data_IF_787250938639
#
_entry.id   IF_787250938639
#
_cell.length_a   1.000
_cell.length_b   1.000
_cell.length_c   1.000
_cell.angle_alpha   90.00
_cell.angle_beta   90.00
_cell.angle_gamma   90.00
#
_symmetry.space_group_name_H-M   'P 1'
#
loop_
_entity.id
_entity.type
_entity.pdbx_description
1 polymer ?
#
# COMPACT_ATOMS: atom_id res chain seq x y z
N UNK A 1 -5.53 9.62 -23.82
CA UNK A 1 -7.03 10.31 -22.77
C UNK A 1 -5.93 10.79 -21.60
N UNK A 2 -6.68 12.07 -21.30
CA UNK A 2 -6.22 12.69 -20.28
C UNK A 2 -5.57 12.07 -19.08
N UNK A 3 -4.74 12.14 -18.57
CA UNK A 3 -4.52 11.10 -17.18
C UNK A 3 -5.76 11.83 -16.13
N UNK A 4 -6.62 11.32 -15.81
CA UNK A 4 -7.44 11.44 -14.50
C UNK A 4 -6.47 10.73 -13.56
N UNK A 5 -6.25 11.92 -12.79
CA UNK A 5 -5.57 12.38 -11.49
C UNK A 5 -6.18 11.24 -10.29
N UNK A 6 -6.05 10.47 -9.72
CA UNK A 6 -6.77 9.86 -8.75
C UNK A 6 -6.08 9.69 -7.35
N UNK A 7 -7.09 10.20 -6.38
CA UNK A 7 -6.63 10.45 -4.75
C UNK A 7 -7.53 9.09 -4.19
N UNK A 8 -6.35 8.55 -3.53
CA UNK A 8 -6.70 7.73 -2.70
C UNK A 8 -6.88 8.29 -1.27
N UNK A 9 -7.41 7.60 0.03
CA UNK A 9 -7.46 8.05 1.40
C UNK A 9 -6.55 6.68 1.80
N UNK A 10 -5.86 6.92 2.84
CA UNK A 10 -5.19 5.05 3.82
C UNK A 10 -5.91 5.79 5.23
N UNK A 11 -6.65 4.70 5.16
CA UNK A 11 -7.61 4.61 6.44
C UNK A 11 -6.50 4.28 7.81
N UNK A 12 -6.69 5.01 8.75
CA UNK A 12 -5.94 4.63 10.48
C UNK A 12 -6.52 3.13 10.46
N UNK A 13 -5.86 1.69 9.78
CA UNK A 13 -6.80 0.86 11.00
C UNK A 13 -5.52 0.59 12.24
N UNK A 14 -5.01 1.46 12.83
CA UNK A 14 -4.14 1.30 13.81
C UNK A 14 -4.40 2.86 14.72
N UNK A 15 -4.24 2.73 15.91
CA UNK A 15 -4.42 3.87 16.72
C UNK A 15 -5.83 4.00 17.14
N UNK A 16 -6.12 5.27 17.73
CA UNK A 16 -7.91 5.40 18.22
C UNK A 16 -8.79 5.52 16.78
N UNK A 17 -8.58 5.60 15.93
CA UNK A 17 -9.29 5.46 14.62
C UNK A 17 -9.16 3.86 14.11
N UNK A 18 -8.60 3.01 15.37
CA UNK A 18 -8.72 1.41 14.73
C UNK A 18 -10.29 0.72 15.39
N UNK A 19 -11.15 1.19 15.50
CA UNK A 19 -12.33 0.88 15.59
C UNK A 19 -13.32 0.01 14.40
N UNK A 20 -14.22 -0.72 14.31
CA UNK A 20 -14.78 -1.05 13.28
C UNK A 20 -15.66 -0.50 12.77
N UNK A 21 -16.59 0.40 13.75
CA UNK A 21 -17.61 1.29 13.07
C UNK A 21 -17.22 2.48 12.19
N UNK A 22 -15.95 3.01 13.27
CA UNK A 22 -15.11 4.02 12.68
C UNK A 22 -14.37 3.77 11.08
N UNK A 23 -14.34 2.89 11.34
CA UNK A 23 -13.49 2.39 9.81
C UNK A 23 -14.66 2.10 8.96
N UNK A 24 -15.73 1.19 8.81
CA UNK A 24 -16.75 1.47 8.04
C UNK A 24 -17.25 2.41 7.65
N UNK A 25 -17.39 3.79 8.70
CA UNK A 25 -18.24 4.86 8.51
C UNK A 25 -17.13 5.69 7.75
N UNK A 26 -15.89 5.80 7.59
CA UNK A 26 -14.93 6.36 7.04
C UNK A 26 -15.01 6.34 5.42
N UNK A 27 -14.69 4.89 5.73
CA UNK A 27 -15.01 4.26 4.08
C UNK A 27 -15.75 4.41 3.02
N UNK A 28 -16.75 4.05 3.82
CA UNK A 28 -18.18 4.68 3.46
C UNK A 28 -18.41 6.29 3.28
N UNK A 29 -17.78 7.13 3.87
CA UNK A 29 -17.52 8.38 3.71
C UNK A 29 -16.83 9.19 2.54
N UNK A 30 -15.43 8.15 2.54
CA UNK A 30 -14.85 8.30 1.44
C UNK A 30 -15.25 8.50 -0.04
N UNK A 31 -15.36 7.12 -0.07
CA UNK A 31 -16.66 6.81 -1.10
C UNK A 31 -17.53 7.89 -1.85
N UNK A 32 -18.64 8.49 -0.88
CA UNK A 32 -19.24 9.26 -1.40
C UNK A 32 -18.67 10.96 -1.35
N UNK A 33 -17.47 11.41 -0.85
CA UNK A 33 -16.72 12.34 -0.68
C UNK A 33 -15.71 12.20 -2.40
N UNK A 34 -15.92 11.06 -3.39
CA UNK A 34 -14.86 11.18 -4.36
C UNK A 34 -13.89 10.41 -4.23
N UNK A 35 -13.23 10.00 -3.38
CA UNK A 35 -12.00 9.68 -3.29
C UNK A 35 -12.38 7.92 -3.90
N UNK A 36 -10.87 7.85 -4.77
CA UNK A 36 -11.23 6.69 -5.79
C UNK A 36 -10.70 5.38 -4.94
N UNK A 37 -9.77 5.46 -3.86
CA UNK A 37 -9.54 4.07 -3.25
C UNK A 37 -9.35 4.78 -2.01
N UNK A 38 -9.53 3.21 -1.27
CA UNK A 38 -9.27 3.17 -0.07
C UNK A 38 -8.11 2.31 0.58
N UNK A 39 -7.02 2.65 1.06
CA UNK A 39 -5.58 1.69 1.66
C UNK A 39 -5.25 1.24 2.87
N UNK A 40 -4.95 0.47 3.24
CA UNK A 40 -4.73 -0.15 4.49
C UNK A 40 -3.28 -0.77 4.69
N UNK A 41 -2.61 -0.12 5.63
CA UNK A 41 -1.43 -0.64 6.15
C UNK A 41 -1.41 -1.81 7.41
N UNK A 42 0.06 -2.65 7.39
CA UNK A 42 0.28 -4.06 7.94
C UNK A 42 0.71 -4.05 8.77
N UNK A 43 0.37 -4.15 9.89
CA UNK A 43 0.76 -5.33 11.01
C UNK A 43 0.02 -6.04 12.09
N UNK A 44 0.78 -7.32 12.13
CA UNK A 44 -0.12 -8.03 12.80
C UNK A 44 -0.10 -8.20 14.44
N UNK A 45 1.30 -7.83 14.71
CA UNK A 45 1.11 -7.68 16.32
C UNK A 45 2.50 -6.93 16.14
N UNK A 46 2.90 -5.79 17.48
CA UNK A 46 3.72 -5.40 17.81
C UNK A 46 4.31 -6.43 18.94
N UNK A 47 5.76 -6.51 18.69
CA UNK A 47 6.90 -6.73 19.61
C UNK A 47 6.63 -5.59 21.17
N UNK A 48 6.97 -5.91 22.42
CA UNK A 48 7.01 -4.78 23.31
C UNK A 48 8.38 -4.38 23.19
N UNK A 49 9.30 -4.88 22.54
CA UNK A 49 10.79 -4.46 22.67
C UNK A 49 11.42 -4.88 21.06
N UNK A 50 11.93 -3.84 20.04
CA UNK A 50 12.63 -4.19 18.93
C UNK A 50 14.37 -3.54 18.91
N UNK A 51 14.70 -3.66 18.57
CA UNK A 51 15.56 -3.08 17.69
C UNK A 51 15.99 -2.40 16.42
N UNK A 52 14.59 -3.14 15.63
CA UNK A 52 14.34 -2.46 13.90
C UNK A 52 14.88 -0.96 13.95
N UNK A 53 14.79 -0.79 12.51
CA UNK A 53 14.32 0.84 12.63
C UNK A 53 13.07 0.87 11.81
N UNK A 54 12.34 2.01 11.66
CA UNK A 54 11.33 2.12 10.71
C UNK A 54 11.80 2.86 9.54
N UNK A 55 12.26 2.50 8.17
CA UNK A 55 13.15 3.32 7.47
C UNK A 55 12.54 4.42 6.83
N UNK A 56 11.16 4.58 7.11
CA UNK A 56 10.28 6.04 6.42
C UNK A 56 10.45 7.22 7.67
N UNK A 57 11.43 7.10 8.36
CA UNK A 57 11.20 8.06 9.38
C UNK A 57 12.63 8.54 9.69
N UNK A 58 13.00 10.10 9.83
CA UNK A 58 14.29 10.25 10.20
C UNK A 58 15.15 9.82 11.69
N UNK A 59 14.18 9.10 12.54
CA UNK A 59 14.51 9.04 13.91
C UNK A 59 14.81 7.44 13.67
N UNK A 60 14.10 6.66 12.96
CA UNK A 60 13.83 5.28 12.84
C UNK A 60 12.88 4.74 13.94
N UNK A 61 12.34 5.59 14.27
CA UNK A 61 11.61 5.17 15.32
C UNK A 61 10.18 4.92 14.43
N UNK A 62 9.03 4.17 14.95
CA UNK A 62 6.94 3.91 14.38
C UNK A 62 6.50 5.30 14.79
N UNK A 63 6.26 5.74 13.64
CA UNK A 63 4.83 7.07 13.73
C UNK A 63 3.78 6.80 14.84
N UNK A 64 3.64 6.08 15.47
CA UNK A 64 2.75 5.53 16.38
C UNK A 64 2.99 4.88 18.09
N UNK A 65 2.20 5.27 18.23
CA UNK A 65 2.38 4.10 19.66
C UNK A 65 2.13 2.74 19.45
N UNK A 66 2.78 1.11 20.38
CA UNK A 66 2.61 0.24 19.89
C UNK A 66 1.76 -0.16 20.68
N UNK A 67 1.40 0.10 21.47
CA UNK A 67 -0.04 -0.29 21.94
C UNK A 67 -0.96 0.01 21.51
N UNK A 68 -0.97 0.86 20.78
CA UNK A 68 -2.19 1.47 20.14
C UNK A 68 -3.20 0.40 19.84
N UNK A 69 -4.53 0.11 19.59
CA UNK A 69 -5.21 -0.41 18.98
C UNK A 69 -5.14 -0.98 17.50
N UNK A 70 -4.94 -2.22 16.95
CA UNK A 70 -4.65 -2.59 15.58
C UNK A 70 -5.53 -3.53 14.80
N UNK A 71 -6.08 -3.38 14.03
CA UNK A 71 -7.30 -4.21 13.08
C UNK A 71 -6.09 -4.79 11.60
N UNK A 72 -6.26 -6.20 11.74
CA UNK A 72 -5.77 -7.29 10.52
C UNK A 72 -5.84 -7.07 9.20
N UNK A 73 -5.22 -6.72 8.45
CA UNK A 73 -5.99 -5.86 6.85
C UNK A 73 -6.56 -6.78 6.75
N UNK A 74 -6.44 -7.72 6.09
CA UNK A 74 -7.21 -8.92 5.46
C UNK A 74 -8.83 -9.13 6.10
N UNK A 75 -8.89 -9.05 7.05
CA UNK A 75 -10.00 -9.32 7.46
C UNK A 75 -10.94 -8.12 7.79
N UNK A 76 -10.30 -6.69 7.67
CA UNK A 76 -10.69 -5.45 7.66
C UNK A 76 -10.84 -5.26 5.98
N UNK A 77 -10.69 -5.37 4.78
CA UNK A 77 -10.23 -5.23 3.27
C UNK A 77 -11.63 -6.41 3.56
N UNK A 78 -12.31 -7.37 3.78
CA UNK A 78 -12.94 -8.04 3.31
C UNK A 78 -14.72 -7.76 4.37
N UNK A 79 -14.38 -6.64 5.43
CA UNK A 79 -15.54 -6.13 6.25
C UNK A 79 -15.84 -5.18 5.15
N UNK A 80 -14.86 -4.32 4.56
CA UNK A 80 -15.15 -2.99 3.80
C UNK A 80 -15.43 -3.77 2.21
N UNK A 81 -15.37 -4.88 1.30
CA UNK A 81 -15.61 -5.40 0.52
C UNK A 81 -17.03 -5.71 0.69
N UNK A 82 -17.79 -6.21 1.57
CA UNK A 82 -19.07 -6.04 1.58
C UNK A 82 -19.86 -4.86 2.64
N UNK A 83 -19.09 -3.50 2.65
CA UNK A 83 -19.83 -2.54 3.09
C UNK A 83 -19.68 -1.61 2.31
N UNK A 84 -18.61 -1.49 1.03
CA UNK A 84 -18.89 -0.06 0.22
C UNK A 84 -19.48 -0.90 -1.40
N UNK A 85 -19.30 -0.08 -2.30
CA UNK A 85 -19.89 -0.44 -3.70
C UNK A 85 -18.83 -0.09 -4.81
N UNK A 86 -18.40 0.89 -4.70
CA UNK A 86 -17.53 1.59 -6.33
C UNK A 86 -16.16 1.59 -5.73
N UNK A 87 -15.61 2.35 -4.73
CA UNK A 87 -14.66 2.33 -4.43
C UNK A 87 -13.28 1.00 -4.00
N UNK A 88 -12.35 1.54 -4.48
CA UNK A 88 -11.44 0.34 -4.88
C UNK A 88 -10.71 0.12 -3.46
N UNK A 89 -10.17 -1.10 -3.25
CA UNK A 89 -9.72 -1.59 -2.01
C UNK A 89 -8.39 -1.80 -1.76
N UNK A 90 -7.16 -1.33 -1.85
CA UNK A 90 -5.43 -1.52 -1.52
C UNK A 90 -4.99 -1.86 -0.32
N UNK A 91 -3.81 -2.50 -0.21
CA UNK A 91 -2.90 -2.23 1.10
C UNK A 91 -2.04 -1.40 0.45
N UNK A 92 -1.43 -0.42 1.72
CA UNK A 92 -0.37 0.43 1.45
C UNK A 92 0.71 0.15 2.49
N UNK A 93 1.71 -0.99 3.27
CA UNK A 93 1.47 -2.18 1.89
C UNK A 93 1.06 -3.75 3.07
N UNK A 94 0.60 -4.43 1.88
CA UNK A 94 0.65 -5.58 2.47
C UNK A 94 1.98 -6.77 3.21
N UNK A 95 2.27 -7.18 4.24
CA UNK A 95 3.30 -7.62 4.36
C UNK A 95 3.56 -9.13 4.11
N UNK A 96 4.08 -9.38 2.26
CA UNK A 96 3.55 -10.65 1.75
C UNK A 96 4.23 -11.87 2.70
N UNK A 97 5.77 -12.39 3.28
CA UNK A 97 5.64 -13.06 4.32
C UNK A 97 5.38 -13.24 4.99
N UNK A 98 4.41 -12.40 6.14
CA UNK A 98 4.21 -12.86 7.68
C UNK A 98 2.58 -14.01 7.48
N UNK A 99 2.71 -14.31 6.26
CA UNK A 99 1.45 -15.20 6.16
C UNK A 99 1.93 -16.12 5.18
N UNK A 100 0.92 -17.75 5.02
CA UNK A 100 1.43 -18.67 4.31
C UNK A 100 0.60 -17.90 2.58
N UNK A 101 1.59 -18.46 2.08
CA UNK A 101 1.19 -17.87 0.41
C UNK A 101 -0.17 -18.17 0.11
N UNK A 102 -0.38 -19.72 -0.13
CA UNK A 102 -2.04 -20.40 -0.47
C UNK A 102 -3.08 -19.85 0.28
N UNK A 103 -2.88 -19.83 1.54
CA UNK A 103 -3.98 -19.24 2.65
C UNK A 103 -4.10 -17.48 2.30
N UNK A 104 -3.10 -17.06 1.87
CA UNK A 104 -2.81 -15.59 1.75
C UNK A 104 -3.45 -15.02 0.16
N UNK A 105 -3.55 -16.47 -1.50
CA UNK A 105 -3.78 -15.94 -2.01
C UNK A 105 -5.42 -16.32 -1.98
N UNK A 106 -6.03 -17.15 -1.37
CA UNK A 106 -7.08 -17.64 -0.81
C UNK A 106 -8.01 -16.63 -0.36
N UNK A 107 -7.46 -16.00 0.56
CA UNK A 107 -8.33 -14.83 1.37
C UNK A 107 -8.23 -13.73 0.38
N UNK A 108 -7.08 -12.95 -0.42
CA UNK A 108 -7.26 -12.06 -1.30
C UNK A 108 -8.40 -12.82 -2.60
N UNK A 109 -8.52 -13.81 -3.08
CA UNK A 109 -9.35 -14.16 -4.22
C UNK A 109 -10.86 -13.90 -3.52
N UNK A 110 -10.76 -14.79 -2.38
CA UNK A 110 -12.14 -14.37 -2.06
C UNK A 110 -12.82 -13.15 -1.83
N UNK A 111 -11.95 -12.43 -1.30
CA UNK A 111 -12.04 -10.67 -1.04
C UNK A 111 -12.38 -10.22 -2.80
N UNK A 112 -11.72 -10.47 -3.52
CA UNK A 112 -12.07 -10.18 -5.15
C UNK A 112 -13.25 -10.50 -5.68
N UNK A 113 -13.72 -11.57 -4.87
CA UNK A 113 -15.31 -12.21 -5.14
C UNK A 113 -15.97 -11.03 -4.53
N UNK A 114 -16.19 -11.09 -3.35
CA UNK A 114 -16.71 -10.39 -2.32
C UNK A 114 -17.26 -8.58 -3.12
N UNK A 115 -15.95 -8.34 -3.71
CA UNK A 115 -15.58 -6.47 -3.61
C UNK A 115 -16.16 -6.34 -4.97
N UNK A 116 -16.30 -7.55 -6.03
CA UNK A 116 -16.73 -7.68 -7.23
C UNK A 116 -15.29 -7.25 -8.66
N UNK A 117 -14.48 -7.15 -7.85
CA UNK A 117 -13.28 -7.14 -8.83
C UNK A 117 -12.68 -5.68 -8.04
N UNK A 118 -12.78 -4.96 -7.07
CA UNK A 118 -11.96 -3.98 -6.55
C UNK A 118 -10.76 -3.87 -5.53
N UNK A 119 -10.25 -5.02 -5.56
CA UNK A 119 -9.18 -4.76 -4.97
C UNK A 119 -7.50 -4.80 -5.20
N UNK A 120 -6.74 -3.99 -4.96
CA UNK A 120 -5.29 -4.14 -4.48
C UNK A 120 -4.25 -4.66 -4.31
N UNK A 121 -3.49 -5.78 -4.61
CA UNK A 121 -2.40 -6.11 -3.79
C UNK A 121 -1.36 -4.86 -3.62
N UNK A 122 -1.00 -4.03 -2.83
CA UNK A 122 0.49 -3.60 -2.76
C UNK A 122 1.04 -4.15 -1.55
N UNK A 123 1.83 -4.73 -2.22
CA UNK A 123 2.89 -5.91 -1.62
C UNK A 123 4.46 -5.37 -1.15
N UNK A 124 4.95 -5.48 -0.12
CA UNK A 124 5.94 -5.23 0.81
C UNK A 124 6.64 -6.45 1.30
N UNK A 125 7.74 -6.65 1.56
CA UNK A 125 8.37 -7.18 2.31
C UNK A 125 8.62 -7.40 3.95
N UNK A 126 8.48 -6.28 4.36
CA UNK A 126 8.85 -5.97 5.84
C UNK A 126 9.68 -5.64 6.48
N UNK A 127 9.73 -5.21 7.62
CA UNK A 127 10.87 -4.23 8.07
C UNK A 127 11.22 -4.56 9.67
N UNK A 128 10.19 -4.77 10.08
CA UNK A 128 10.30 -5.38 11.50
C UNK A 128 10.53 -7.22 11.78
N UNK A 129 11.93 -7.06 12.58
CA UNK A 129 12.56 -8.47 12.10
C UNK A 129 11.89 -9.02 13.41
N UNK A 130 11.58 -8.53 14.48
CA UNK A 130 11.11 -9.09 15.52
C UNK A 130 9.37 -9.64 15.73
N UNK A 131 8.46 -9.18 14.81
CA UNK A 131 7.72 -9.24 14.24
C UNK A 131 7.21 -10.44 13.38
N UNK A 132 8.39 -10.37 12.36
CA UNK A 132 8.77 -12.60 11.79
C UNK A 132 9.05 -12.88 12.81
N UNK A 133 9.90 -12.76 13.66
CA UNK A 133 10.30 -14.08 14.78
C UNK A 133 8.70 -14.25 15.35
N UNK A 134 8.46 -12.99 16.12
CA UNK A 134 7.47 -13.66 16.50
C UNK A 134 5.95 -14.49 15.65
N UNK A 135 5.82 -14.01 14.47
CA UNK A 135 5.13 -15.14 13.82
C UNK A 135 5.70 -16.17 13.23
N UNK A 136 6.66 -16.29 13.32
CA UNK A 136 7.73 -17.60 12.79
C UNK A 136 6.94 -18.49 11.74
N UNK A 137 7.11 -17.20 10.89
CA UNK A 137 6.37 -17.51 9.39
C UNK A 137 7.67 -17.98 8.05
N UNK A 138 8.51 -16.85 8.23
CA UNK A 138 9.73 -16.65 7.33
C UNK A 138 10.79 -16.25 7.72
N UNK A 139 11.71 -16.95 7.09
CA UNK A 139 13.36 -15.64 7.71
C UNK A 139 13.51 -14.43 7.49
N UNK A 140 13.49 -13.68 8.79
CA UNK A 140 13.67 -12.06 8.12
C UNK A 140 14.84 -12.17 7.37
N UNK A 141 16.04 -12.37 6.70
CA UNK A 141 17.04 -12.62 5.77
C UNK A 141 16.57 -13.10 4.74
N UNK A 142 15.55 -13.54 4.69
CA UNK A 142 15.06 -14.52 2.91
C UNK A 142 13.59 -13.71 3.01
N UNK A 143 13.76 -12.42 3.52
CA UNK A 143 11.81 -11.83 3.39
C UNK A 143 11.75 -11.48 1.97
N UNK A 144 12.85 -11.15 1.35
CA UNK A 144 12.70 -10.74 -0.34
C UNK A 144 12.56 -11.39 -0.80
N UNK A 145 13.60 -13.45 -0.96
CA UNK A 145 13.06 -13.92 -1.66
C UNK A 145 11.40 -14.76 -1.49
N UNK A 146 11.20 -15.02 -0.58
CA UNK A 146 9.93 -15.11 -0.08
C UNK A 146 8.87 -14.55 -0.71
N UNK A 147 8.70 -13.09 -0.42
CA UNK A 147 7.99 -12.40 -0.91
C UNK A 147 7.74 -12.86 -2.50
N UNK A 148 8.97 -12.98 -3.23
CA UNK A 148 9.12 -13.37 -4.77
C UNK A 148 8.26 -14.45 -5.24
N UNK A 149 8.82 -15.59 -4.54
CA UNK A 149 7.99 -17.08 -4.70
C UNK A 149 6.65 -16.80 -4.10
N UNK A 150 6.47 -16.16 -3.24
CA UNK A 150 4.76 -15.81 -2.91
C UNK A 150 3.75 -14.63 -3.59
N UNK A 151 4.89 -13.91 -4.45
CA UNK A 151 3.73 -13.26 -5.82
C UNK A 151 3.82 -14.16 -6.86
N UNK A 152 4.39 -15.10 -6.93
CA UNK A 152 4.59 -16.13 -8.14
C UNK A 152 3.16 -16.86 -7.54
N UNK A 153 3.26 -17.75 -6.47
CA UNK A 153 2.32 -18.51 -5.73
C UNK A 153 0.72 -17.91 -6.33
N UNK A 154 0.54 -16.57 -5.33
CA UNK A 154 -0.45 -15.53 -5.86
C UNK A 154 -1.24 -15.96 -7.39
N UNK A 155 -0.20 -15.15 -7.95
CA UNK A 155 -0.81 -15.22 -9.64
C UNK A 155 -1.30 -16.34 -10.17
N UNK A 156 -0.19 -17.42 -10.02
CA UNK A 156 -0.83 -18.79 -10.37
C UNK A 156 -1.96 -19.27 -9.93
N UNK A 157 -2.23 -19.24 -8.50
CA UNK A 157 -3.79 -19.49 -7.91
C UNK A 157 -4.77 -18.35 -7.92
N UNK A 158 -4.58 -17.26 -8.82
CA UNK A 158 -5.34 -16.52 -9.25
C UNK A 158 -6.41 -16.99 -10.49
N UNK A 159 -5.25 -18.19 -11.18
CA UNK A 159 -5.95 -18.48 -12.58
C UNK A 159 -7.42 -19.23 -12.59
N UNK A 160 -7.62 -19.85 -11.39
CA UNK A 160 -8.77 -20.70 -10.63
C UNK A 160 -8.42 -22.30 -11.87
N UNK A 161 -7.12 -22.28 -11.94
CA UNK A 161 -7.16 -23.76 -12.95
C UNK A 161 -6.01 -24.42 -11.57
N UNK A 162 -5.56 -25.93 -12.12
CA UNK A 162 -4.90 -26.78 -11.34
C UNK A 162 -3.66 -26.03 -11.19
N UNK A 163 -2.79 -25.99 -10.11
CA UNK A 163 -1.65 -25.13 -9.97
C UNK A 163 -0.78 -26.14 -9.44
N UNK A 164 0.42 -26.57 -9.09
CA UNK A 164 1.41 -27.00 -8.41
C UNK A 164 2.77 -25.57 -8.49
N UNK A 165 3.67 -25.97 -7.34
CA UNK A 165 4.33 -25.13 -6.93
C UNK A 165 5.73 -25.41 -6.72
N UNK A 166 7.12 -25.77 -7.07
CA UNK A 166 8.12 -25.99 -6.63
C UNK A 166 9.39 -25.09 -6.33
N UNK A 167 9.30 -24.08 -5.71
CA UNK A 167 10.35 -22.83 -4.89
C UNK A 167 11.36 -22.94 -4.32
N UNK A 168 12.15 -22.45 -4.07
CA UNK A 168 13.63 -22.48 -3.10
C UNK A 168 13.19 -22.56 -1.83
N UNK A 169 11.83 -21.97 -1.19
CA UNK A 169 11.30 -21.65 0.12
C UNK A 169 10.00 -22.11 0.11
N UNK A 170 9.43 -22.40 -0.82
CA UNK A 170 7.78 -23.17 -0.67
C UNK A 170 7.34 -23.77 -1.94
N UNK A 171 6.78 -25.17 -1.78
CA UNK A 171 6.60 -26.17 -2.41
C UNK A 171 5.32 -26.96 -1.89
N UNK A 172 4.49 -26.94 -3.20
CA UNK A 172 3.00 -27.97 -3.03
C UNK A 172 2.92 -28.46 -4.58
N UNK A 173 2.44 -29.97 -4.17
CA UNK A 173 2.13 -30.88 -5.44
C UNK A 173 0.61 -29.82 -5.74
N UNK A 174 0.34 -30.35 -7.01
CA UNK A 174 -1.21 -29.97 -7.75
C UNK A 174 -2.11 -29.79 -6.64
N UNK A 175 -2.96 -28.67 -7.08
CA UNK A 175 -3.68 -28.35 -6.28
C UNK A 175 -5.18 -27.58 -7.17
N UNK A 176 -6.23 -27.63 -6.63
CA UNK A 176 -7.31 -26.80 -7.26
C UNK A 176 -7.46 -25.83 -6.62
N UNK A 177 -7.62 -24.47 -7.23
CA UNK A 177 -7.84 -23.27 -6.87
C UNK A 177 -8.78 -22.33 -7.46
N UNK A 178 -9.98 -22.76 -7.03
CA UNK A 178 -11.36 -22.69 -7.47
C UNK A 178 -12.28 -22.29 -6.38
N UNK A 179 -13.04 -20.84 -6.68
CA UNK A 179 -12.71 -20.01 -8.42
C UNK A 179 -11.74 -19.40 -8.18
N UNK A 180 -10.99 -19.27 -9.56
CA UNK A 180 -9.81 -18.20 -9.30
C UNK A 180 -10.45 -16.98 -9.03
N UNK A 181 -9.70 -15.56 -9.48
CA UNK A 181 -9.51 -14.30 -9.21
C UNK A 181 -10.75 -13.39 -10.09
N UNK A 182 -11.57 -12.75 -9.82
CA UNK A 182 -12.72 -11.87 -11.01
C UNK A 182 -11.34 -11.14 -12.00
N UNK A 183 -10.59 -9.98 -10.77
CA UNK A 183 -9.43 -9.33 -12.20
C UNK A 183 -8.96 -10.55 -12.72
N UNK A 184 -8.42 -9.97 -14.07
CA UNK A 184 -7.74 -11.26 -15.01
C UNK A 184 -6.68 -10.43 -15.16
N UNK A 185 -5.41 -11.02 -15.33
CA UNK A 185 -5.05 -12.49 -15.15
C UNK A 185 -5.25 -12.83 -13.40
N UNK A 186 -4.82 -11.34 -12.60
CA UNK A 186 -4.71 -11.30 -11.06
C UNK A 186 -5.30 -10.24 -10.31
N UNK A 187 -5.61 -9.30 -9.14
CA UNK A 187 -6.21 -8.34 -8.42
C UNK A 187 -4.83 -7.59 -8.90
N UNK A 188 -4.62 -6.40 -9.25
CA UNK A 188 -3.63 -5.85 -9.51
C UNK A 188 -2.26 -5.79 -8.71
N UNK A 189 -0.92 -5.82 -8.73
CA UNK A 189 -0.01 -5.95 -7.38
C UNK A 189 0.62 -4.72 -7.82
N UNK A 190 0.79 -3.69 -6.68
CA UNK A 190 2.06 -2.77 -6.40
C UNK A 190 2.64 -2.94 -5.66
N UNK A 191 3.99 -2.95 -6.31
CA UNK A 191 5.12 -3.12 -5.45
C UNK A 191 5.64 -1.74 -4.51
N UNK A 192 5.62 -1.79 -2.86
CA UNK A 192 6.06 -1.20 -2.42
C UNK A 192 7.53 -1.31 -2.02
N UNK A 193 8.02 0.69 -1.54
CA UNK A 193 9.55 0.18 -1.42
C UNK A 193 9.77 1.09 -2.35
N UNK A 194 11.47 1.60 -1.82
CA UNK A 194 12.31 2.70 -2.76
C UNK A 194 13.43 2.53 -3.05
N UNK A 195 13.48 1.26 -2.48
CA UNK A 195 15.31 0.72 -2.98
C UNK A 195 15.38 -0.15 -4.46
N UNK A 196 16.51 -0.32 -4.51
CA UNK A 196 17.03 -0.64 -5.89
C UNK A 196 16.01 -2.24 -5.87
N UNK A 197 15.98 -3.48 -5.09
CA UNK A 197 15.27 -4.58 -5.11
C UNK A 197 13.84 -4.31 -5.37
N UNK A 198 13.23 -3.25 -4.71
CA UNK A 198 12.01 -2.90 -4.53
C UNK A 198 11.33 -2.45 -6.28
N UNK A 199 12.07 -1.84 -6.84
CA UNK A 199 11.84 -1.48 -8.24
C UNK A 199 12.14 -2.06 -9.04
N UNK A 200 12.94 -3.40 -9.13
CA UNK A 200 13.43 -4.92 -9.67
C UNK A 200 11.98 -5.43 -9.53
N UNK A 201 11.24 -5.61 -8.47
CA UNK A 201 10.18 -6.25 -8.29
C UNK A 201 9.38 -5.73 -9.18
N UNK A 202 8.82 -4.41 -8.89
CA UNK A 202 8.28 -3.94 -9.52
C UNK A 202 7.95 -4.42 -11.44
N UNK A 203 9.32 -4.43 -12.16
CA UNK A 203 9.50 -5.27 -13.33
C UNK A 203 9.41 -6.51 -13.31
N UNK A 204 9.32 -7.25 -12.20
CA UNK A 204 9.50 -8.55 -12.67
C UNK A 204 8.12 -9.11 -12.08
N UNK A 205 7.32 -8.48 -11.17
CA UNK A 205 5.98 -9.28 -10.66
C UNK A 205 4.94 -8.11 -10.77
N UNK A 206 5.32 -6.39 -10.76
CA UNK A 206 4.57 -5.88 -10.19
C UNK A 206 3.33 -5.58 -11.35
N UNK A 207 2.50 -4.71 -11.31
CA UNK A 207 1.39 -3.97 -12.09
C UNK A 207 1.75 -2.30 -12.10
N UNK A 208 2.58 -2.10 -10.76
CA UNK A 208 2.60 -0.95 -10.46
C UNK A 208 3.79 -0.63 -9.32
N UNK A 209 4.26 0.57 -9.05
CA UNK A 209 5.21 1.41 -7.79
C UNK A 209 3.89 2.10 -7.01
N UNK A 210 4.35 1.43 -5.65
CA UNK A 210 3.30 2.62 -4.61
C UNK A 210 4.92 2.73 -4.08
N UNK A 211 5.36 4.50 -4.34
CA UNK A 211 6.20 4.99 -3.23
C UNK A 211 5.96 5.96 -2.16
N UNK A 212 6.30 6.35 -1.38
CA UNK A 212 6.17 6.55 0.48
C UNK A 212 7.64 7.62 0.28
N UNK A 213 7.18 8.59 1.40
CA UNK A 213 8.56 9.49 1.50
C UNK A 213 9.85 9.86 0.55
N UNK A 214 9.59 9.93 -0.66
CA UNK A 214 10.53 10.54 -1.41
C UNK A 214 10.45 11.89 -1.49
N UNK A 215 12.26 12.65 -1.25
CA UNK A 215 11.86 14.09 -1.43
C UNK A 215 11.76 14.95 -2.96
N UNK A 216 11.71 15.63 -3.79
CA UNK A 216 11.36 15.72 -5.17
C UNK A 216 12.24 15.23 -6.19
N UNK A 217 13.90 15.29 -5.15
CA UNK A 217 15.25 14.87 -6.07
C UNK A 217 15.38 13.47 -5.94
N UNK A 218 15.26 12.89 -4.83
CA UNK A 218 15.15 10.92 -5.21
C UNK A 218 13.72 10.82 -5.65
N UNK A 219 12.81 11.35 -5.64
CA UNK A 219 11.79 11.15 -6.78
C UNK A 219 11.86 10.91 -8.24
N UNK A 220 13.14 11.67 -8.61
CA UNK A 220 13.02 12.19 -10.24
C UNK A 220 13.85 10.81 -10.63
N UNK A 221 14.67 11.09 -9.34
CA UNK A 221 16.51 9.46 -9.17
C UNK A 221 15.52 7.98 -9.34
N UNK A 222 14.64 8.00 -8.72
CA UNK A 222 14.29 6.74 -8.49
C UNK A 222 13.00 6.42 -9.73
N UNK A 223 12.76 7.32 -10.25
CA UNK A 223 11.36 7.63 -11.56
C UNK A 223 12.67 7.04 -12.60
N UNK A 224 13.38 7.59 -12.82
CA UNK A 224 14.87 7.30 -14.11
C UNK A 224 14.87 6.03 -14.14
N UNK A 225 15.83 5.42 -12.61
CA UNK A 225 16.06 4.25 -12.20
C UNK A 225 14.55 3.49 -12.83
N UNK A 226 13.88 3.36 -12.52
CA UNK A 226 12.60 2.45 -12.99
C UNK A 226 12.07 2.46 -14.72
N UNK A 227 12.36 4.26 -15.39
CA UNK A 227 12.09 3.93 -16.67
C UNK A 227 13.65 3.09 -17.26
N UNK A 228 14.77 3.11 -16.36
CA UNK A 228 15.78 2.64 -17.27
C UNK A 228 15.27 0.79 -17.13
N UNK A 229 14.79 0.48 -15.82
CA UNK A 229 14.24 -1.27 -16.07
C UNK A 229 13.42 -1.48 -16.50
N UNK A 230 12.13 -0.59 -16.88
CA UNK A 230 11.60 -0.56 -17.72
C UNK A 230 12.02 -1.10 -19.36
N UNK A 231 12.91 0.06 -20.25
CA UNK A 231 13.67 -0.36 -21.07
C UNK A 231 15.12 -1.47 -21.72
N UNK A 232 15.28 -1.79 -20.33
CA UNK A 232 16.27 -2.86 -20.21
C UNK A 232 15.35 -4.71 -20.18
N UNK A 233 14.16 -4.52 -19.82
CA UNK A 233 13.08 -5.73 -19.46
C UNK A 233 12.24 -5.40 -21.07
N UNK A 234 12.01 -4.84 -21.31
CA UNK A 234 11.20 -4.12 -23.06
C UNK A 234 9.86 -3.58 -22.61
N UNK A 235 9.53 -3.71 -20.68
CA UNK A 235 8.13 -3.00 -20.26
C UNK A 235 7.89 -1.96 -20.89
N UNK A 236 6.98 -1.09 -21.30
CA UNK A 236 6.45 0.27 -21.35
C UNK A 236 6.51 0.71 -20.02
N UNK A 237 6.95 1.81 -19.31
CA UNK A 237 6.62 2.51 -18.30
C UNK A 237 5.45 3.25 -18.48
N UNK A 238 4.61 3.82 -18.98
CA UNK A 238 3.13 3.75 -19.15
C UNK A 238 2.36 3.10 -18.90
N UNK A 239 3.11 1.71 -18.75
CA UNK A 239 1.59 0.78 -18.26
C UNK A 239 2.26 0.38 -16.44
N UNK A 240 2.77 1.05 -16.24
CA UNK A 240 3.11 1.03 -14.80
C UNK A 240 1.85 2.13 -13.95
N UNK A 241 1.14 1.54 -13.04
CA UNK A 241 0.21 2.72 -12.14
C UNK A 241 1.45 2.82 -10.94
N UNK A 242 1.61 4.19 -11.20
CA UNK A 242 2.51 5.12 -9.83
C UNK A 242 1.64 5.50 -8.87
N UNK A 243 2.03 5.27 -7.81
CA UNK A 243 0.85 5.65 -6.59
C UNK A 243 1.82 5.92 -5.60
N UNK A 244 1.75 7.12 -4.94
CA UNK A 244 2.64 8.12 -4.21
C UNK A 244 1.45 8.41 -2.89
N UNK A 245 2.28 7.52 -1.86
CA UNK A 245 1.39 7.64 -0.35
C UNK A 245 2.48 9.16 0.57
N UNK A 246 1.41 10.28 0.74
CA UNK A 246 1.54 11.17 1.29
C UNK A 246 0.70 11.45 2.70
N UNK A 247 1.69 11.82 3.68
CA UNK A 247 1.14 11.81 5.03
C UNK A 247 0.84 13.41 4.92
N UNK A 248 -0.70 14.34 4.94
CA UNK A 248 -0.88 15.38 5.34
C UNK A 248 -0.65 16.19 6.85
N UNK A 249 -0.12 16.79 6.93
CA UNK A 249 0.39 17.06 8.25
C UNK A 249 0.42 18.64 8.24
N UNK A 250 -0.37 19.72 7.92
CA UNK A 250 -0.31 20.91 8.16
C UNK A 250 0.37 22.01 8.94
N UNK A 251 0.36 22.97 9.20
CA UNK A 251 1.00 23.11 10.36
C UNK A 251 2.84 24.18 10.32
N UNK A 252 3.61 22.97 11.35
CA UNK A 252 5.13 23.79 11.10
C UNK A 252 5.79 22.66 10.29
N UNK A 253 6.26 23.02 9.47
CA UNK A 253 7.39 21.84 8.79
C UNK A 253 7.98 20.75 9.57
N UNK A 254 7.66 19.63 8.72
CA UNK A 254 8.50 18.68 9.55
C UNK A 254 9.82 18.05 8.69
N UNK A 255 11.01 17.59 9.09
CA UNK A 255 11.83 17.30 9.10
C UNK A 255 11.34 15.78 7.94
N UNK A 256 11.96 15.39 7.11
CA UNK A 256 11.70 14.48 6.43
C UNK A 256 12.97 12.84 6.78
N UNK A 257 12.80 11.63 6.75
CA UNK A 257 13.75 10.72 6.82
C UNK A 257 15.27 11.07 6.46
N UNK A 258 15.23 11.79 5.72
CA UNK A 258 17.06 12.21 5.10
C UNK A 258 17.31 13.70 5.20
N UNK A 259 16.48 14.25 6.41
CA UNK A 259 17.03 15.98 6.54
C UNK A 259 16.20 16.66 5.51
N UNK A 260 15.35 16.83 4.94
CA UNK A 260 14.77 17.59 4.05
C UNK A 260 13.10 17.88 4.87
N UNK A 261 12.58 18.84 4.32
CA UNK A 261 11.56 18.78 4.55
C UNK A 261 10.68 17.94 4.59
N UNK A 262 9.72 17.41 4.63
CA UNK A 262 8.68 15.98 4.79
C UNK A 262 7.85 16.70 4.01
N UNK A 263 7.66 15.80 2.45
CA UNK A 263 6.32 16.53 1.86
C UNK A 263 5.22 16.10 2.10
N UNK A 264 4.12 16.95 2.47
CA UNK A 264 3.25 16.93 3.13
C UNK A 264 2.89 17.72 4.18
N UNK A 265 4.14 18.56 4.68
CA UNK A 265 3.39 19.17 5.87
C UNK A 265 4.18 20.23 5.58
N UNK A 266 3.79 21.21 6.45
CA UNK A 266 3.92 22.88 6.31
C UNK A 266 2.83 23.69 6.15
N UNK A 267 2.82 24.51 5.29
CA UNK A 267 2.02 25.61 5.08
C UNK A 267 0.86 24.79 4.05
N UNK A 268 -0.81 25.23 3.69
CA UNK A 268 -1.31 25.23 2.15
C UNK A 268 -0.82 24.77 1.30
N UNK A 269 0.18 26.10 1.16
CA UNK A 269 0.61 26.41 0.02
C UNK A 269 1.70 25.35 -0.05
N UNK A 270 2.43 25.50 0.58
CA UNK A 270 3.33 24.19 0.24
C UNK A 270 3.02 23.04 -0.03
N UNK A 271 1.82 22.32 1.04
CA UNK A 271 1.34 21.25 0.41
C UNK A 271 0.88 20.80 -0.99
N UNK A 272 -0.04 22.00 -1.40
CA UNK A 272 -0.46 22.12 -2.84
C UNK A 272 0.49 22.02 -3.73
N UNK A 273 2.12 22.39 -3.65
CA UNK A 273 3.21 22.36 -4.15
C UNK A 273 3.66 21.03 -4.19
N UNK A 274 3.45 20.67 -3.05
CA UNK A 274 3.96 19.00 -2.65
C UNK A 274 3.16 18.06 -4.04
N UNK A 275 1.76 18.29 -3.50
CA UNK A 275 0.95 17.50 -4.26
C UNK A 275 0.68 18.08 -5.92
N UNK A 276 1.30 19.23 -6.86
CA UNK A 276 1.71 19.71 -7.92
C UNK A 276 3.39 18.89 -8.27
N UNK A 277 4.18 18.78 -7.66
CA UNK A 277 5.36 18.07 -7.94
C UNK A 277 5.40 16.49 -8.12
N UNK A 278 4.51 16.07 -6.83
CA UNK A 278 4.05 14.70 -7.54
C UNK A 278 3.63 14.13 -8.53
N UNK A 279 2.33 14.96 -9.15
CA UNK A 279 1.89 14.42 -9.94
C UNK A 279 2.63 15.18 -10.95
N UNK A 280 3.27 16.21 -11.40
CA UNK A 280 3.83 16.45 -12.37
C UNK A 280 4.88 15.57 -12.87
N UNK A 281 5.93 14.72 -11.56
CA UNK A 281 6.43 13.54 -11.91
C UNK A 281 6.08 12.22 -12.46
N UNK A 282 4.59 12.43 -12.77
CA UNK A 282 4.47 10.73 -13.40
C UNK A 282 3.36 10.48 -12.55
N UNK A 283 2.92 10.44 -11.26
CA UNK A 283 2.69 9.65 -10.19
C UNK A 283 0.87 10.28 -10.60
N UNK A 284 0.05 9.41 -11.09
CA UNK A 284 -1.52 9.58 -11.40
C UNK A 284 -2.29 9.34 -10.23
N UNK A 285 -2.25 8.66 -9.11
CA UNK A 285 -2.23 8.04 -8.01
C UNK A 285 -1.89 8.45 -7.00
N UNK A 286 -2.67 9.51 -5.91
CA UNK A 286 -2.04 9.90 -4.68
C UNK A 286 -2.63 9.50 -3.21
N UNK A 287 -2.11 8.73 -2.39
CA UNK A 287 -3.18 8.53 -1.28
C UNK A 287 -2.47 9.07 -0.38
N UNK A 288 -3.85 9.62 0.38
CA UNK A 288 -3.04 10.88 1.94
C UNK A 288 -3.28 9.98 2.99
N UNK A 289 -2.44 10.64 4.42
CA UNK A 289 -3.12 10.00 4.85
C UNK A 289 -3.47 11.42 6.03
N UNK A 290 -4.67 11.53 6.66
CA UNK A 290 -4.15 12.58 7.30
C UNK A 290 -4.25 12.27 8.91
N UNK A 291 -3.38 13.54 9.73
CA UNK A 291 -3.55 13.10 11.18
C UNK A 291 -4.69 13.52 12.12
N UNK A 292 -5.00 13.11 12.75
CA UNK A 292 -6.06 13.45 13.49
C UNK A 292 -7.14 11.93 14.60
N UNK A 293 -7.55 12.49 15.71
CA UNK A 293 -7.70 10.95 16.18
C UNK A 293 -8.83 10.86 16.35
N UNK A 294 -9.95 11.79 15.98
CA UNK A 294 -11.61 11.33 15.44
C UNK A 294 -11.64 11.39 13.82
N UNK A 295 -12.69 10.11 13.93
CA UNK A 295 -13.70 10.29 12.52
C UNK A 295 -14.12 11.68 12.57
N UNK A 296 -14.58 12.50 13.24
CA UNK A 296 -15.03 13.93 12.85
C UNK A 296 -13.88 14.39 12.20
N UNK A 297 -12.81 14.78 12.50
CA UNK A 297 -11.81 15.27 12.41
C UNK A 297 -11.32 15.15 11.14
N UNK A 298 -10.90 13.39 10.57
CA UNK A 298 -10.83 12.93 9.61
C UNK A 298 -11.80 13.41 8.36
N UNK A 299 -13.21 13.02 8.30
CA UNK A 299 -14.35 13.50 7.42
C UNK A 299 -13.64 15.10 7.39
N UNK A 300 -13.72 16.07 8.37
CA UNK A 300 -13.23 17.28 7.96
C UNK A 300 -12.48 17.31 6.97
N UNK A 301 -11.17 16.79 7.52
CA UNK A 301 -10.08 16.87 5.96
C UNK A 301 -10.16 16.65 5.34
N UNK A 302 -10.80 15.35 4.86
CA UNK A 302 -11.15 14.93 3.33
C UNK A 302 -12.27 16.08 2.52
N UNK A 303 -12.96 16.47 3.33
CA UNK A 303 -14.05 17.83 2.66
C UNK A 303 -12.92 18.84 2.23
N UNK A 304 -12.44 19.18 2.96
CA UNK A 304 -11.63 19.98 2.75
C UNK A 304 -10.47 19.81 1.81
N UNK A 305 -10.18 18.31 1.91
CA UNK A 305 -8.89 18.44 0.75
C UNK A 305 -9.80 18.28 -0.60
N UNK A 306 -11.31 18.04 -1.01
CA UNK A 306 -11.64 17.30 -2.01
C UNK A 306 -12.41 18.71 -2.45
N UNK A 307 -12.90 19.57 -2.02
CA UNK A 307 -13.41 20.87 -2.17
C UNK A 307 -12.67 21.82 -2.48
N UNK A 308 -11.52 22.42 -1.71
CA UNK A 308 -10.29 22.99 -1.88
C UNK A 308 -9.03 22.90 -2.07
N UNK A 309 -8.70 21.59 -1.73
CA UNK A 309 -7.20 21.21 -2.67
C UNK A 309 -7.50 21.13 -3.80
N UNK A 310 -8.48 19.71 -3.94
CA UNK A 310 -8.03 19.13 -5.20
C UNK A 310 -8.03 20.20 -6.49
N UNK A 311 -9.02 20.51 -6.48
CA UNK A 311 -9.61 22.05 -7.29
C UNK A 311 -8.41 23.17 -7.96
N UNK A 312 -7.09 23.15 -7.03
CA UNK A 312 -6.03 23.90 -7.05
C UNK A 312 -4.86 22.81 -7.76
N UNK A 313 -4.78 21.87 -8.14
CA UNK A 313 -3.81 20.58 -8.57
C UNK A 313 -4.50 20.82 -10.26
#
# INVERSE_FOLDING_TARGET
MADIKQFGLDLGIYGPLAEPEIVINLAKYAETAGFSSIWLADHVVFPKHFDSKYPYSATGGFPAPIEDPLLEPIATMAVLAGSTTDIRIGTAVLIIPYRNPVLLARMLITIDQFSGGRITLGAGVGWLKEEFETLNTADFALRGRVTDEYLEIFKSLCSGQEVSYHGETYQFDTVYSVPGSIQKPNPPILIGGIANPALRRVIKYGDGWLAVALDPIRMKERIETLKKLCVDSGRRFEDLELVYKIFINPGEPKKGPFGEREIGSGSEVQIIDDLKNILGSGFNNVVVRYRGDSAKEQQKQMERFTEEIIPKL
#
